data_IF_773591612287
#
_entry.id   IF_773591612287
#
_cell.length_a   1.000
_cell.length_b   1.000
_cell.length_c   1.000
_cell.angle_alpha   90.00
_cell.angle_beta   90.00
_cell.angle_gamma   90.00
#
_symmetry.space_group_name_H-M   'P 1'
#
loop_
_entity.id
_entity.type
_entity.pdbx_description
1 polymer ?
#
# COMPACT_ATOMS: atom_id res chain seq x y z
N UNK A 1 -13.31 -28.14 -19.57
CA UNK A 1 -14.39 -26.87 -19.56
C UNK A 1 -13.09 -26.04 -18.10
N UNK A 2 -13.01 -26.75 -17.12
CA UNK A 2 -12.19 -26.19 -16.01
C UNK A 2 -10.51 -25.54 -16.50
N UNK A 3 -9.76 -26.41 -17.48
CA UNK A 3 -8.50 -25.93 -17.66
C UNK A 3 -8.38 -24.77 -18.82
N UNK A 4 -9.98 -24.49 -19.15
CA UNK A 4 -9.55 -23.45 -20.87
C UNK A 4 -10.20 -22.10 -19.64
N UNK A 5 -10.45 -22.22 -18.70
CA UNK A 5 -10.76 -20.90 -17.21
C UNK A 5 -9.63 -20.57 -17.38
N UNK A 6 -9.18 -21.83 -16.46
CA UNK A 6 -7.68 -21.23 -15.82
C UNK A 6 -6.28 -20.49 -16.78
N UNK A 7 -6.38 -21.28 -18.06
CA UNK A 7 -5.67 -21.09 -19.35
C UNK A 7 -6.15 -19.56 -19.84
N UNK A 8 -7.25 -19.32 -19.79
CA UNK A 8 -7.74 -17.57 -20.00
C UNK A 8 -7.64 -16.63 -18.89
N UNK A 9 -7.18 -17.24 -17.61
CA UNK A 9 -7.31 -16.18 -16.63
C UNK A 9 -5.17 -15.95 -17.04
N UNK A 10 -4.56 -16.87 -17.33
CA UNK A 10 -2.86 -17.15 -17.38
C UNK A 10 -2.85 -16.17 -18.42
N UNK A 11 -3.63 -16.00 -19.50
CA UNK A 11 -3.28 -15.67 -20.75
C UNK A 11 -3.45 -13.65 -20.28
N UNK A 12 -4.51 -13.51 -19.80
CA UNK A 12 -5.15 -12.27 -19.54
C UNK A 12 -3.80 -11.66 -18.54
N UNK A 13 -3.42 -12.33 -17.29
CA UNK A 13 -2.40 -11.93 -16.61
C UNK A 13 -1.14 -11.79 -17.95
N UNK A 14 -0.64 -12.55 -18.07
CA UNK A 14 1.10 -13.26 -18.65
C UNK A 14 1.10 -11.93 -20.22
N UNK A 15 0.09 -12.19 -20.57
CA UNK A 15 0.05 -11.97 -22.23
C UNK A 15 -0.49 -10.78 -22.20
N UNK A 16 -1.72 -9.97 -21.70
CA UNK A 16 -2.30 -8.51 -21.75
C UNK A 16 -1.29 -7.70 -20.26
N UNK A 17 -2.26 -7.62 -19.14
CA UNK A 17 -2.26 -7.28 -17.95
C UNK A 17 -0.59 -6.97 -17.20
N UNK A 18 0.26 -7.64 -17.26
CA UNK A 18 1.52 -8.18 -16.86
C UNK A 18 2.63 -7.95 -17.87
N UNK A 19 2.08 -7.83 -18.95
CA UNK A 19 3.26 -7.91 -20.23
C UNK A 19 4.27 -6.58 -19.96
N UNK A 20 3.97 -5.75 -19.58
CA UNK A 20 5.07 -4.65 -18.70
C UNK A 20 6.31 -5.55 -18.26
N UNK A 21 5.44 -5.91 -17.05
CA UNK A 21 6.80 -6.94 -15.89
C UNK A 21 7.76 -7.72 -16.39
N UNK A 22 7.68 -8.38 -17.81
CA UNK A 22 8.79 -9.01 -18.42
C UNK A 22 9.49 -8.28 -18.54
N UNK A 23 9.85 -6.82 -19.06
CA UNK A 23 11.09 -5.98 -18.61
C UNK A 23 11.60 -6.16 -17.77
N UNK A 24 10.94 -5.53 -16.54
CA UNK A 24 11.43 -5.68 -15.42
C UNK A 24 11.80 -7.35 -14.69
N UNK A 25 11.62 -7.93 -15.28
CA UNK A 25 11.63 -9.32 -15.27
C UNK A 25 13.22 -9.98 -15.42
N UNK A 26 13.29 -9.19 -16.51
CA UNK A 26 14.33 -9.71 -17.76
C UNK A 26 15.75 -8.74 -17.51
N UNK A 27 15.71 -7.65 -16.32
CA UNK A 27 17.07 -7.42 -15.20
C UNK A 27 17.59 -7.61 -14.59
N UNK A 28 19.03 -7.91 -14.60
CA UNK A 28 19.52 -8.82 -13.71
C UNK A 28 20.14 -7.70 -12.52
N UNK A 29 20.00 -6.47 -12.28
CA UNK A 29 19.76 -5.68 -11.31
C UNK A 29 18.75 -5.88 -10.21
N UNK A 30 18.96 -6.82 -8.87
CA UNK A 30 17.86 -6.74 -7.96
C UNK A 30 17.03 -5.49 -7.54
N UNK A 31 17.63 -4.13 -7.55
CA UNK A 31 17.17 -3.13 -7.04
C UNK A 31 15.80 -2.52 -8.38
N UNK A 32 16.79 -2.95 -9.93
CA UNK A 32 16.14 -2.39 -10.79
C UNK A 32 14.73 -2.96 -11.63
N UNK A 33 14.87 -4.41 -11.33
CA UNK A 33 13.28 -5.57 -10.85
C UNK A 33 12.45 -5.62 -10.27
N UNK A 34 12.81 -4.75 -8.27
CA UNK A 34 12.12 -4.70 -8.05
C UNK A 34 11.54 -2.53 -7.79
N UNK A 35 11.81 -2.17 -8.67
CA UNK A 35 11.63 -0.28 -8.97
C UNK A 35 10.11 -0.41 -8.86
N UNK A 36 8.93 -1.23 -9.00
CA UNK A 36 7.18 -0.73 -8.71
C UNK A 36 7.45 -1.04 -7.99
N UNK A 37 8.34 -2.09 -6.75
CA UNK A 37 8.00 -2.47 -5.63
C UNK A 37 8.49 -1.27 -4.50
N UNK A 38 9.44 -0.78 -4.60
CA UNK A 38 9.98 0.30 -4.30
C UNK A 38 9.73 1.76 -4.26
N UNK A 39 8.54 1.71 -5.20
CA UNK A 39 7.85 3.50 -5.49
C UNK A 39 6.49 3.05 -4.55
N UNK A 40 5.69 1.89 -4.73
CA UNK A 40 4.81 1.69 -3.85
C UNK A 40 5.33 1.79 -2.43
N UNK A 41 6.03 1.15 -1.68
CA UNK A 41 6.76 1.65 -0.20
C UNK A 41 7.10 2.84 -0.70
N UNK A 42 7.96 3.60 -0.99
CA UNK A 42 7.79 5.08 -0.71
C UNK A 42 7.13 5.80 -0.51
N UNK A 43 5.63 5.60 -1.57
CA UNK A 43 4.63 6.53 -1.86
C UNK A 43 3.58 6.11 -0.56
N UNK A 44 3.36 4.65 0.21
CA UNK A 44 3.10 4.50 1.42
C UNK A 44 3.71 5.00 2.49
N UNK A 45 5.06 5.35 2.47
CA UNK A 45 5.66 5.21 3.64
C UNK A 45 5.52 7.10 3.76
N UNK A 46 5.51 7.85 2.70
CA UNK A 46 5.52 9.01 2.71
C UNK A 46 3.97 9.57 3.08
N UNK A 47 3.00 9.32 2.47
CA UNK A 47 1.56 8.92 3.21
C UNK A 47 1.24 8.65 4.62
N UNK A 48 2.29 7.54 4.96
CA UNK A 48 1.89 7.21 6.71
C UNK A 48 2.26 8.42 7.30
N UNK A 49 3.55 9.32 6.82
CA UNK A 49 4.65 10.26 7.69
C UNK A 49 3.67 11.33 7.81
N UNK A 50 2.72 11.44 6.41
CA UNK A 50 1.89 13.00 6.10
C UNK A 50 1.01 12.41 7.45
N UNK A 51 0.14 11.29 7.37
CA UNK A 51 -1.31 11.15 8.40
C UNK A 51 -0.90 11.24 9.81
N UNK A 52 0.00 10.94 10.58
CA UNK A 52 0.80 10.61 11.51
C UNK A 52 1.15 12.48 11.83
N UNK A 53 1.45 12.95 11.32
CA UNK A 53 1.68 14.36 11.26
C UNK A 53 0.28 15.16 11.20
N UNK A 54 -0.78 14.90 10.43
CA UNK A 54 -2.42 15.05 10.69
C UNK A 54 -2.53 14.80 12.13
N UNK A 55 -2.77 14.08 12.32
CA UNK A 55 -3.42 13.03 13.96
C UNK A 55 -2.78 14.24 14.98
N UNK A 56 -0.94 14.42 14.83
CA UNK A 56 -0.54 15.16 15.55
C UNK A 56 -0.62 16.61 15.88
N UNK A 57 -1.52 17.13 14.22
CA UNK A 57 -2.05 18.72 14.83
C UNK A 57 -3.10 19.08 15.24
N UNK A 58 -3.73 18.06 14.81
CA UNK A 58 -5.23 17.60 15.44
C UNK A 58 -4.94 17.66 17.10
N UNK A 59 -4.27 16.19 17.32
CA UNK A 59 -3.92 16.25 19.41
C UNK A 59 -3.47 17.53 19.90
N UNK A 60 -2.82 18.29 18.83
CA UNK A 60 -1.43 19.44 19.51
C UNK A 60 -2.76 20.80 19.37
N UNK A 61 -4.08 20.81 18.94
CA UNK A 61 -4.72 21.96 18.20
C UNK A 61 -5.76 22.27 19.86
N UNK A 62 -5.91 21.46 20.73
CA UNK A 62 -6.20 21.41 21.78
C UNK A 62 -7.78 21.73 21.77
N UNK A 63 -8.47 21.58 20.90
CA UNK A 63 -9.62 21.44 20.87
C UNK A 63 -10.59 20.09 21.02
N UNK A 64 -9.49 18.74 21.29
CA UNK A 64 -10.28 17.75 21.82
C UNK A 64 -10.59 17.81 23.66
N UNK A 65 -12.19 17.18 23.53
CA UNK A 65 -12.20 17.26 24.73
C UNK A 65 -12.08 15.94 24.83
N UNK A 66 -11.19 15.82 26.07
CA UNK A 66 -10.26 14.97 27.23
C UNK A 66 -10.91 15.26 28.25
N UNK A 67 -12.30 15.10 28.62
CA UNK A 67 -12.71 14.95 29.63
C UNK A 67 -13.10 13.67 29.69
N UNK A 68 -13.06 12.50 31.55
CA UNK A 68 -13.40 11.13 31.58
C UNK A 68 -14.27 10.97 31.96
N UNK A 69 -15.35 10.54 31.25
CA UNK A 69 -16.47 10.20 31.68
C UNK A 69 -16.71 8.72 32.94
N UNK A 70 -15.46 8.85 33.64
CA UNK A 70 -15.84 7.79 34.90
C UNK A 70 -16.63 8.42 35.76
N UNK A 71 -17.38 7.26 36.06
CA UNK A 71 -18.08 7.36 37.30
C UNK A 71 -17.21 6.47 38.35
N UNK A 72 -17.82 7.70 39.52
CA UNK A 72 -16.84 7.38 40.72
C UNK A 72 -17.13 6.07 41.50
N UNK A 73 -16.50 4.77 41.44
CA UNK A 73 -16.48 3.67 42.09
C UNK A 73 -17.10 3.91 43.89
N UNK A 74 -18.07 3.56 44.22
CA UNK A 74 -18.36 4.29 45.62
C UNK A 74 -17.23 3.69 46.95
#
# INVERSE_FOLDING_TARGET
MWSSIFYGIADLFENYLLMPFNLFRAMESWWMSNAVNWIFFVIGAIASVYWMGELKKYSDNGEEDKSISSHSYL
#
